data_IF_024655262375
#
_entry.id   IF_024655262375
#
_cell.length_a   1.000
_cell.length_b   1.000
_cell.length_c   1.000
_cell.angle_alpha   90.00
_cell.angle_beta   90.00
_cell.angle_gamma   90.00
#
_symmetry.space_group_name_H-M   'P 1'
#
loop_
_entity.id
_entity.type
_entity.pdbx_description
1 polymer ?
#
# COMPACT_ATOMS: atom_id res chain seq x y z
N UNK A 1 -0.47 -3.45 -26.71
CA UNK A 1 0.47 -3.49 -25.84
C UNK A 1 -0.23 -3.80 -23.83
N UNK A 2 -1.63 -3.37 -23.66
CA UNK A 2 -1.79 -3.89 -22.85
C UNK A 2 -2.49 -5.29 -22.94
N UNK A 3 -2.74 -6.23 -23.65
CA UNK A 3 -2.93 -7.55 -23.87
C UNK A 3 -1.88 -8.05 -23.96
N UNK A 4 -0.69 -7.56 -24.34
CA UNK A 4 0.16 -8.78 -24.15
C UNK A 4 0.62 -8.83 -22.62
N UNK A 5 0.80 -7.74 -21.89
CA UNK A 5 0.98 -7.22 -20.50
C UNK A 5 0.09 -8.30 -19.74
N UNK A 6 -1.47 -8.27 -19.94
CA UNK A 6 -2.30 -8.98 -19.22
C UNK A 6 -2.14 -10.53 -19.62
N UNK A 7 -1.42 -10.84 -20.45
CA UNK A 7 -1.23 -12.33 -20.77
C UNK A 7 0.03 -12.13 -20.35
N UNK A 8 0.97 -11.67 -20.20
CA UNK A 8 2.25 -11.95 -19.06
C UNK A 8 1.66 -12.09 -17.37
N UNK A 9 1.18 -11.14 -17.62
CA UNK A 9 -0.10 -11.09 -15.87
C UNK A 9 -0.36 -12.73 -15.77
N UNK A 10 -1.23 -12.78 -16.63
CA UNK A 10 -2.17 -14.48 -16.17
C UNK A 10 -1.13 -15.56 -15.49
N UNK A 11 0.45 -15.54 -16.29
CA UNK A 11 1.10 -16.43 -16.52
C UNK A 11 2.58 -16.77 -15.52
N UNK A 12 2.59 -15.15 -15.02
CA UNK A 12 3.50 -14.73 -13.83
C UNK A 12 3.78 -15.54 -12.57
N UNK A 13 2.46 -16.96 -12.46
CA UNK A 13 2.35 -17.46 -11.16
C UNK A 13 1.05 -18.50 -11.39
N UNK A 14 0.85 -19.59 -10.82
CA UNK A 14 0.27 -20.31 -10.82
C UNK A 14 -1.28 -19.91 -10.65
N UNK A 15 -2.03 -20.02 -10.86
CA UNK A 15 -3.59 -19.30 -10.60
C UNK A 15 -4.63 -20.57 -10.75
N UNK A 16 -5.29 -20.67 -8.89
CA UNK A 16 -5.76 -21.46 -8.38
C UNK A 16 -7.41 -20.94 -8.28
N UNK A 17 -7.45 -19.87 -8.12
CA UNK A 17 -8.83 -19.34 -7.93
C UNK A 17 -8.76 -18.02 -8.51
N UNK A 18 -8.33 -17.57 -8.77
CA UNK A 18 -8.71 -15.97 -9.64
C UNK A 18 -8.47 -16.68 -11.31
N UNK A 19 -9.96 -15.55 -11.92
CA UNK A 19 -10.03 -15.49 -13.34
C UNK A 19 -9.21 -14.90 -13.98
N UNK A 20 -8.44 -15.78 -14.71
CA UNK A 20 -7.72 -14.59 -15.94
C UNK A 20 -8.14 -13.72 -17.15
N UNK A 21 -7.60 -13.20 -17.32
CA UNK A 21 -7.90 -12.11 -17.90
C UNK A 21 -8.88 -12.04 -19.25
N UNK A 22 -9.66 -11.22 -19.33
CA UNK A 22 -11.17 -11.14 -20.52
C UNK A 22 -11.41 -10.04 -20.99
N UNK A 23 -11.15 -9.62 -22.48
CA UNK A 23 -11.52 -8.54 -23.25
C UNK A 23 -13.19 -8.52 -23.23
N UNK A 24 -13.22 -7.08 -22.91
CA UNK A 24 -14.88 -6.56 -23.02
C UNK A 24 -15.34 -5.85 -24.19
N UNK A 25 -16.76 -5.89 -24.43
CA UNK A 25 -17.03 -4.41 -25.12
C UNK A 25 -17.84 -3.65 -24.21
N UNK A 26 -18.31 -2.77 -23.73
CA UNK A 26 -18.97 -1.69 -23.20
C UNK A 26 -20.29 -1.62 -24.18
N UNK A 27 -21.30 -1.70 -23.78
CA UNK A 27 -22.48 -0.81 -24.22
C UNK A 27 -23.08 0.08 -23.56
N UNK A 28 -24.37 0.37 -23.93
CA UNK A 28 -25.39 1.45 -23.43
C UNK A 28 -25.65 1.15 -21.56
N UNK A 29 -25.54 0.66 -21.21
CA UNK A 29 -25.61 -0.03 -19.91
C UNK A 29 -24.44 0.28 -18.90
N UNK A 30 -23.25 0.42 -19.88
CA UNK A 30 -22.02 0.92 -19.17
C UNK A 30 -21.88 2.13 -18.27
N UNK A 31 -21.71 2.17 -17.33
CA UNK A 31 -21.20 3.31 -16.45
C UNK A 31 -20.20 4.18 -16.84
N UNK A 32 -18.93 4.10 -17.91
CA UNK A 32 -18.59 4.49 -18.68
C UNK A 32 -19.05 5.67 -20.15
N UNK A 33 -18.22 6.37 -20.20
CA UNK A 33 -18.84 7.29 -21.46
C UNK A 33 -18.73 6.30 -22.37
N UNK A 34 -19.58 6.84 -23.17
CA UNK A 34 -20.36 6.11 -24.56
C UNK A 34 -18.99 5.64 -25.65
N UNK A 35 -18.07 6.85 -25.65
CA UNK A 35 -16.35 6.67 -26.37
C UNK A 35 -15.96 5.26 -25.82
N UNK A 36 -16.00 4.52 -24.69
CA UNK A 36 -15.23 3.61 -23.90
C UNK A 36 -15.70 2.35 -24.31
N UNK A 37 -15.73 1.73 -25.67
CA UNK A 37 -16.35 0.55 -25.98
C UNK A 37 -15.38 -0.58 -26.00
N UNK A 38 -14.58 -1.08 -25.52
CA UNK A 38 -13.69 -1.48 -24.97
C UNK A 38 -12.74 -1.71 -23.84
N UNK A 39 -12.80 -2.82 -22.86
CA UNK A 39 -11.68 -3.05 -22.13
C UNK A 39 -11.25 -4.10 -21.78
N UNK A 40 -10.67 -4.34 -20.94
CA UNK A 40 -10.34 -5.89 -20.31
C UNK A 40 -10.52 -5.40 -18.80
N UNK A 41 -10.96 -6.95 -18.71
CA UNK A 41 -11.18 -7.13 -17.06
C UNK A 41 -9.84 -8.27 -16.76
N UNK A 42 -9.47 -8.22 -15.39
CA UNK A 42 -8.59 -8.84 -14.73
C UNK A 42 -8.54 -8.81 -12.67
N UNK A 43 -8.58 -10.07 -12.43
CA UNK A 43 -7.98 -9.98 -11.05
C UNK A 43 -7.22 -9.25 -10.54
N UNK A 44 -7.70 -8.45 -9.34
CA UNK A 44 -6.39 -7.77 -8.47
C UNK A 44 -7.11 -8.30 -6.86
N UNK A 45 -6.21 -8.26 -6.08
CA UNK A 45 -6.60 -8.14 -4.70
C UNK A 45 -6.80 -6.89 -4.02
N UNK A 46 -7.97 -6.59 -3.63
CA UNK A 46 -8.74 -5.76 -2.89
C UNK A 46 -8.00 -5.86 -1.32
N UNK A 47 -7.77 -4.85 -0.41
CA UNK A 47 -7.69 -4.66 1.14
C UNK A 47 -7.96 -3.32 1.50
N UNK A 48 -8.52 -3.72 2.95
CA UNK A 48 -8.65 -2.78 4.05
C UNK A 48 -6.99 -2.35 4.55
N UNK A 49 -6.41 -1.56 4.16
CA UNK A 49 -5.07 -1.34 4.38
C UNK A 49 -5.09 -1.14 6.20
N UNK A 50 -5.62 -0.68 6.60
CA UNK A 50 -5.62 -0.17 8.19
C UNK A 50 -6.16 -1.11 9.34
N UNK A 51 -7.07 -2.05 8.68
CA UNK A 51 -7.52 -3.37 8.90
C UNK A 51 -6.07 -4.96 8.52
N UNK A 52 -5.85 -4.65 7.54
CA UNK A 52 -4.67 -5.54 7.23
C UNK A 52 -3.41 -5.35 8.09
N UNK A 53 -3.08 -4.30 8.44
CA UNK A 53 -1.76 -3.43 9.56
C UNK A 53 -2.36 -4.32 10.61
N UNK A 54 -3.71 -3.66 11.68
CA UNK A 54 -3.98 -4.17 12.31
C UNK A 54 -3.58 -5.78 12.87
N UNK A 55 -4.66 -6.41 11.41
CA UNK A 55 -4.31 -8.22 11.86
C UNK A 55 -2.52 -8.68 11.70
N UNK A 56 -1.80 -7.76 11.55
CA UNK A 56 -0.10 -8.22 10.83
C UNK A 56 0.13 -8.15 12.62
N UNK A 57 -0.34 -6.65 12.99
CA UNK A 57 0.38 -6.53 14.35
C UNK A 57 -0.20 -7.85 15.59
N UNK A 58 -1.56 -7.87 15.88
CA UNK A 58 -2.00 -8.68 16.04
C UNK A 58 -1.20 -10.37 16.04
N UNK A 59 -0.85 -10.67 14.97
CA UNK A 59 -0.66 -12.14 14.67
C UNK A 59 0.92 -11.79 15.04
N UNK A 60 1.12 -10.84 15.41
CA UNK A 60 3.14 -10.75 15.61
C UNK A 60 2.75 -10.55 17.03
N UNK A 61 2.05 -9.90 17.73
CA UNK A 61 1.80 -10.04 19.29
C UNK A 61 1.38 -11.44 19.49
N UNK A 62 0.64 -12.33 19.06
CA UNK A 62 0.34 -14.00 19.05
C UNK A 62 1.33 -14.16 19.29
N UNK A 63 2.53 -14.67 18.26
CA UNK A 63 3.85 -15.03 18.41
C UNK A 63 4.98 -14.89 19.13
N UNK A 64 4.32 -13.56 20.32
CA UNK A 64 5.03 -13.74 20.93
C UNK A 64 6.14 -12.04 20.86
N UNK A 65 5.95 -11.49 19.89
CA UNK A 65 6.02 -10.50 19.19
C UNK A 65 5.62 -8.91 20.61
N UNK A 66 6.73 -8.05 21.02
CA UNK A 66 5.98 -6.82 21.59
C UNK A 66 5.71 -5.54 20.49
N UNK A 67 4.17 -5.50 20.42
CA UNK A 67 4.23 -4.33 19.65
C UNK A 67 3.44 -3.03 20.65
N UNK A 68 4.24 -1.91 20.05
CA UNK A 68 4.30 -0.57 20.73
C UNK A 68 3.58 0.55 20.09
N UNK A 69 2.17 0.80 20.19
CA UNK A 69 1.97 1.84 19.44
C UNK A 69 2.48 3.54 20.12
N UNK A 70 1.90 4.10 19.31
CA UNK A 70 2.34 5.49 19.68
C UNK A 70 4.09 6.05 20.49
N UNK A 71 4.94 4.92 19.80
CA UNK A 71 6.26 5.18 20.47
C UNK A 71 6.88 4.89 19.52
N UNK A 72 7.68 6.30 19.27
CA UNK A 72 8.75 6.75 18.78
C UNK A 72 10.19 5.78 18.98
N UNK A 73 11.30 5.57 17.87
CA UNK A 73 12.85 5.03 18.35
C UNK A 73 13.28 6.51 18.10
N UNK A 74 13.87 7.14 19.28
CA UNK A 74 14.26 8.21 19.07
C UNK A 74 15.83 8.64 19.07
N UNK A 75 16.63 7.18 18.61
CA UNK A 75 17.78 7.13 18.10
C UNK A 75 18.06 5.67 18.60
N UNK A 76 19.20 4.87 17.71
CA UNK A 76 20.02 3.86 17.51
C UNK A 76 21.10 4.21 17.35
N UNK A 77 22.28 3.03 18.02
CA UNK A 77 24.00 2.89 17.76
C UNK A 77 23.88 1.21 17.69
N UNK A 78 25.19 1.13 17.64
CA UNK A 78 25.76 -0.29 17.67
C UNK A 78 26.71 -0.59 18.81
N UNK A 79 26.44 -1.22 19.76
CA UNK A 79 27.32 -1.48 20.77
C UNK A 79 27.53 -2.96 20.91
N UNK A 80 28.94 -3.83 20.81
CA UNK A 80 29.23 -4.56 21.46
C UNK A 80 28.32 -5.67 20.45
N UNK A 81 28.43 -5.54 19.08
CA UNK A 81 27.39 -6.49 18.30
C UNK A 81 26.25 -6.53 18.35
N UNK A 82 25.46 -5.19 19.16
CA UNK A 82 23.85 -5.27 19.35
C UNK A 82 23.58 -4.01 19.26
N UNK A 83 22.32 -3.93 18.34
CA UNK A 83 21.61 -2.60 18.50
C UNK A 83 21.15 -1.98 19.55
N UNK A 84 21.47 -0.59 20.40
CA UNK A 84 20.89 -0.40 21.26
C UNK A 84 19.99 1.17 21.18
N UNK A 85 19.01 0.87 21.05
CA UNK A 85 17.84 1.70 20.47
C UNK A 85 16.92 2.98 21.86
N UNK A 86 16.60 3.97 21.99
CA UNK A 86 16.21 4.18 22.88
C UNK A 86 14.58 4.83 22.02
N UNK A 87 13.47 4.77 23.24
CA UNK A 87 12.32 4.97 22.43
C UNK A 87 11.61 5.57 23.67
N UNK A 88 10.62 6.43 22.68
CA UNK A 88 9.82 7.49 23.52
C UNK A 88 8.31 7.57 23.63
N UNK A 89 7.63 7.57 24.75
CA UNK A 89 6.28 6.81 24.60
C UNK A 89 5.39 7.89 24.41
N UNK A 90 4.26 8.41 23.69
CA UNK A 90 3.33 9.23 23.91
C UNK A 90 3.48 10.32 25.49
N UNK A 91 3.33 9.81 26.77
CA UNK A 91 2.99 10.45 27.69
C UNK A 91 5.05 11.41 28.04
N UNK A 92 5.77 10.80 27.03
CA UNK A 92 7.22 11.42 27.23
C UNK A 92 8.10 10.28 27.86
N UNK A 93 7.68 9.48 28.50
CA UNK A 93 8.34 8.43 29.26
C UNK A 93 9.11 7.96 28.21
N UNK A 94 10.58 7.49 28.17
CA UNK A 94 11.85 6.49 27.74
C UNK A 94 12.16 5.40 28.44
N UNK A 95 12.48 4.66 27.38
CA UNK A 95 12.69 3.30 27.99
C UNK A 95 13.98 2.91 26.61
N UNK A 96 14.83 1.89 26.72
CA UNK A 96 15.46 1.06 26.19
C UNK A 96 15.52 -0.48 25.56
N UNK A 97 15.94 -0.88 24.25
CA UNK A 97 16.00 -2.15 24.10
C UNK A 97 17.23 -2.27 23.43
N UNK A 98 17.73 -3.59 23.74
CA UNK A 98 18.99 -4.15 22.78
C UNK A 98 18.50 -5.63 21.70
N UNK A 99 18.87 -5.02 20.62
CA UNK A 99 18.59 -6.71 19.46
C UNK A 99 19.50 -6.83 18.93
N UNK A 100 19.52 -8.00 18.08
CA UNK A 100 21.03 -8.44 16.90
C UNK A 100 20.61 -7.78 15.97
N UNK A 101 19.64 -7.20 15.46
CA UNK A 101 19.12 -6.74 14.47
C UNK A 101 18.36 -5.14 14.56
N UNK A 102 18.29 -4.40 13.71
CA UNK A 102 16.71 -3.07 13.78
C UNK A 102 16.68 -2.91 12.31
N UNK A 103 15.33 -3.32 11.87
CA UNK A 103 14.33 -2.85 10.37
C UNK A 103 14.26 -1.45 10.67
N UNK A 104 14.93 -1.25 9.73
CA UNK A 104 13.92 0.19 9.16
C UNK A 104 13.04 0.37 8.52
N UNK A 105 11.60 0.21 8.53
CA UNK A 105 10.20 -0.43 7.74
C UNK A 105 9.71 1.16 8.40
N UNK A 106 10.23 2.11 8.08
CA UNK A 106 9.21 3.65 8.25
C UNK A 106 8.54 4.37 7.18
N UNK A 107 8.82 3.80 5.97
CA UNK A 107 8.12 4.09 4.93
C UNK A 107 8.51 5.81 4.54
N UNK A 108 7.83 6.65 4.09
CA UNK A 108 8.58 7.85 3.90
C UNK A 108 9.26 8.75 4.94
N UNK A 109 9.52 7.85 6.07
CA UNK A 109 10.61 8.32 7.03
C UNK A 109 11.67 7.61 7.45
N UNK A 110 12.13 6.83 6.36
CA UNK A 110 12.86 6.00 6.49
C UNK A 110 14.66 6.73 6.45
N UNK A 111 14.71 7.66 5.48
CA UNK A 111 15.47 8.82 5.22
C UNK A 111 16.21 9.17 6.11
N UNK A 112 14.93 9.67 6.76
CA UNK A 112 14.98 10.81 8.14
C UNK A 112 16.00 10.14 9.32
N UNK A 113 14.72 8.83 9.93
CA UNK A 113 15.55 8.15 10.73
C UNK A 113 16.97 7.55 10.75
N UNK A 114 17.18 7.58 9.34
CA UNK A 114 18.70 6.88 9.00
C UNK A 114 19.76 8.54 9.60
N UNK A 115 19.44 9.39 8.96
CA UNK A 115 19.90 10.90 8.87
C UNK A 115 19.99 11.12 10.47
N UNK A 116 18.66 11.62 10.84
CA UNK A 116 18.68 12.68 11.89
C UNK A 116 18.60 11.66 13.59
N UNK A 117 18.17 10.18 13.31
CA UNK A 117 17.95 9.48 14.58
C UNK A 117 19.24 8.47 14.75
N UNK A 118 19.70 7.84 13.41
CA UNK A 118 21.07 6.97 13.72
C UNK A 118 22.43 7.53 13.01
N UNK A 119 22.19 9.06 12.73
CA UNK A 119 23.31 9.65 12.61
C UNK A 119 24.37 9.12 11.48
N UNK A 120 23.66 8.10 10.65
CA UNK A 120 24.44 7.72 9.35
C UNK A 120 24.25 8.18 8.50
N UNK A 121 25.38 8.41 7.42
CA UNK A 121 25.11 8.48 5.97
C UNK A 121 24.05 7.67 4.94
N UNK A 122 23.76 7.14 3.96
CA UNK A 122 23.36 6.75 3.04
C UNK A 122 23.78 6.70 1.86
N UNK A 123 24.12 6.57 0.60
CA UNK A 123 24.25 6.18 -0.60
C UNK A 123 22.72 6.73 -1.39
N UNK A 124 21.84 6.01 -0.28
CA UNK A 124 20.62 5.75 -1.14
C UNK A 124 19.35 7.22 -0.80
N UNK A 125 19.28 7.64 -1.72
CA UNK A 125 17.82 8.91 -1.30
C UNK A 125 16.29 7.92 -1.52
N UNK A 126 15.42 8.64 -1.16
CA UNK A 126 13.99 8.63 -1.06
C UNK A 126 13.33 9.41 -2.11
N UNK A 127 12.89 9.10 -3.46
CA UNK A 127 11.89 10.07 -3.95
C UNK A 127 10.32 10.19 -3.44
N UNK A 128 10.30 11.02 -2.41
CA UNK A 128 8.25 10.97 -2.43
C UNK A 128 7.68 11.38 -3.35
N UNK A 129 6.53 10.63 -3.37
CA UNK A 129 5.52 10.85 -4.50
C UNK A 129 4.32 10.94 -3.44
N UNK A 130 2.98 11.34 -3.69
CA UNK A 130 1.58 11.59 -3.40
C UNK A 130 0.75 11.04 -4.25
N UNK A 131 0.13 10.48 -3.73
CA UNK A 131 -1.23 9.93 -4.34
C UNK A 131 -2.09 10.34 -3.46
N UNK A 132 -3.28 10.70 -4.33
CA UNK A 132 -4.35 11.34 -3.63
C UNK A 132 -5.85 10.77 -3.99
N UNK A 133 -6.74 10.48 -2.86
CA UNK A 133 -7.79 10.02 -3.44
C UNK A 133 -8.97 10.77 -2.88
N UNK A 134 -10.02 11.05 -3.43
CA UNK A 134 -11.54 11.69 -3.37
C UNK A 134 -12.57 10.42 -3.24
N UNK A 135 -12.97 10.66 -1.86
CA UNK A 135 -14.41 9.84 -1.45
C UNK A 135 -16.02 10.57 -1.64
N UNK A 136 -16.23 10.16 -2.90
CA UNK A 136 -17.43 10.59 -3.39
C UNK A 136 -18.71 9.75 -3.34
N UNK A 137 -20.06 10.32 -3.42
CA UNK A 137 -21.04 9.29 -3.47
C UNK A 137 -21.16 8.24 -4.36
N UNK A 138 -21.90 6.99 -4.28
CA UNK A 138 -21.31 6.19 -5.07
C UNK A 138 -21.84 6.60 -6.85
N UNK A 139 -21.06 6.03 -7.55
CA UNK A 139 -21.38 6.54 -8.80
C UNK A 139 -21.71 5.68 -9.41
N UNK A 140 -21.59 4.34 -9.59
CA UNK A 140 -22.32 3.24 -10.58
C UNK A 140 -22.05 2.18 -9.73
N UNK A 141 -23.04 1.30 -10.03
CA UNK A 141 -24.08 -0.33 -8.85
C UNK A 141 -23.18 -1.16 -9.15
N UNK A 142 -21.76 -1.37 -10.60
CA UNK A 142 -21.17 -2.66 -10.61
C UNK A 142 -20.23 -2.69 -9.46
N UNK A 143 -19.59 -4.33 -8.98
CA UNK A 143 -19.13 -4.11 -8.32
C UNK A 143 -17.44 -3.91 -8.76
N UNK A 144 -17.18 -3.92 -9.82
CA UNK A 144 -16.10 -3.79 -10.22
C UNK A 144 -15.30 -2.34 -9.90
N UNK A 145 -14.01 -2.64 -9.87
CA UNK A 145 -13.13 -1.07 -9.90
C UNK A 145 -12.81 -1.00 -11.42
N UNK A 146 -12.49 0.42 -11.86
CA UNK A 146 -12.16 0.68 -13.16
C UNK A 146 -10.61 1.15 -12.92
N UNK A 147 -9.94 1.04 -13.63
CA UNK A 147 -8.43 1.69 -14.43
C UNK A 147 -9.08 2.27 -15.66
N UNK A 148 -8.71 3.30 -15.58
CA UNK A 148 -9.13 4.47 -16.26
C UNK A 148 -8.26 5.34 -16.95
N UNK A 149 -7.32 4.83 -18.22
CA UNK A 149 -6.39 5.60 -18.96
C UNK A 149 -6.37 6.66 -19.60
N UNK A 150 -5.92 8.30 -18.90
CA UNK A 150 -6.30 9.25 -19.27
C UNK A 150 -5.40 10.03 -20.67
N UNK A 151 -5.53 10.87 -21.35
CA UNK A 151 -4.81 10.91 -22.48
C UNK A 151 -3.63 11.58 -22.10
N UNK A 152 -3.47 12.40 -20.89
CA UNK A 152 -2.52 13.01 -20.55
C UNK A 152 -1.32 11.90 -19.18
N UNK A 153 -1.39 10.59 -20.02
CA UNK A 153 -1.28 9.18 -18.92
C UNK A 153 -0.80 9.10 -17.65
N UNK A 154 -1.80 9.63 -17.15
CA UNK A 154 -2.49 9.78 -15.29
C UNK A 154 -3.66 8.43 -15.58
N UNK A 155 -2.81 7.21 -15.18
CA UNK A 155 -3.75 6.62 -14.49
C UNK A 155 -4.70 7.38 -13.17
N UNK A 156 -6.23 6.95 -13.45
CA UNK A 156 -7.46 6.99 -12.15
C UNK A 156 -7.90 5.50 -11.84
N UNK A 157 -7.93 5.57 -10.79
CA UNK A 157 -9.07 4.38 -10.20
C UNK A 157 -10.15 4.81 -9.93
N UNK A 158 -11.40 4.32 -10.31
CA UNK A 158 -12.86 4.29 -9.46
C UNK A 158 -12.90 2.61 -8.74
N UNK A 159 -12.92 3.05 -7.70
CA UNK A 159 -13.30 1.70 -6.57
C UNK A 159 -14.50 1.96 -5.78
N UNK A 160 -15.17 0.61 -6.00
CA UNK A 160 -16.57 0.95 -5.10
C UNK A 160 -16.13 0.70 -3.51
N UNK A 161 -16.62 1.79 -2.32
CA UNK A 161 -16.44 1.79 -0.98
C UNK A 161 -17.67 1.81 -0.11
N UNK A 162 -18.10 1.31 0.56
CA UNK A 162 -18.38 0.79 2.06
C UNK A 162 -19.85 0.81 1.28
N UNK A 163 -20.10 0.10 0.29
CA UNK A 163 -21.85 0.17 -0.64
C UNK A 163 -22.17 1.47 -0.83
N UNK A 164 -21.77 2.38 -0.62
CA UNK A 164 -22.39 4.02 -0.77
C UNK A 164 -21.89 4.77 -0.84
N UNK A 165 -20.50 4.80 -1.54
CA UNK A 165 -19.04 5.46 -2.12
C UNK A 165 -18.13 5.15 -2.76
N UNK A 166 -17.74 5.85 -3.62
CA UNK A 166 -16.76 5.38 -4.28
C UNK A 166 -15.30 6.43 -4.50
N UNK A 167 -14.42 5.57 -4.05
CA UNK A 167 -12.82 6.26 -3.85
C UNK A 167 -12.69 6.28 -5.33
N UNK A 168 -12.12 7.69 -5.85
CA UNK A 168 -11.43 8.30 -6.86
C UNK A 168 -9.58 8.44 -6.76
N UNK A 169 -9.04 7.68 -7.52
CA UNK A 169 -7.84 8.41 -7.08
C UNK A 169 -6.39 7.60 -8.28
N UNK A 170 -5.33 8.10 -7.58
CA UNK A 170 -3.91 7.17 -8.68
C UNK A 170 -3.34 7.24 -7.81
#
# INVERSE_FOLDING_TARGET
>A
MIRAGLFLYDHLGKREKLAGSTSLKFGADSPLKTEITKGFEYSDCWVDDARLVVLNAMAAREKGAHVHTQTRCVGARRNKGLWEMNFERADGSLFSIRSKALVNAAGPWVAKFIKDDLKLESPYGIRLIQGSHLIVPKLYDAPNAFILQNEDQRIVFTIPYMDQFTIIGT
#
